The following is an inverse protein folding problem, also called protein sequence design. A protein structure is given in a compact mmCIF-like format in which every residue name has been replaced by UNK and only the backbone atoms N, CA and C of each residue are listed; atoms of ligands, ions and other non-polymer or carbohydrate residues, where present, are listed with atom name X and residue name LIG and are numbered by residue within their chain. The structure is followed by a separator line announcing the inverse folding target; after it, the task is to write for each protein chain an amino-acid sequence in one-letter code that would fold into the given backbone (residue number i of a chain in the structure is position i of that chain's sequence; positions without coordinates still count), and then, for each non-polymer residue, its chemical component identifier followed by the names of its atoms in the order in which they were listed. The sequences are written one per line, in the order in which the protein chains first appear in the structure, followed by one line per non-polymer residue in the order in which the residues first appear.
data_IF_914284054804
#
_entry.id   IF_914284054804
#
_cell.length_a   1.000
_cell.length_b   1.000
_cell.length_c   1.000
_cell.angle_alpha   90.00
_cell.angle_beta   90.00
_cell.angle_gamma   90.00
#
_symmetry.space_group_name_H-M   'P 1'
#
loop_
_entity.id
_entity.type
_entity.pdbx_description
1 polymer ?
#
# COMPACT_ATOMS: atom_id res chain seq x y z
N UNK A 1 5.75 -12.24 -18.77
CA UNK A 1 5.35 -13.16 -17.79
C UNK A 1 4.03 -12.77 -16.92
N UNK A 2 2.97 -13.81 -17.04
CA UNK A 2 1.99 -13.27 -16.02
C UNK A 2 2.29 -12.71 -15.05
N UNK A 3 1.96 -11.96 -13.99
CA UNK A 3 2.11 -11.97 -12.88
C UNK A 3 1.32 -12.81 -12.09
N UNK A 4 2.19 -13.97 -11.60
CA UNK A 4 1.66 -14.13 -10.61
C UNK A 4 1.17 -14.47 -9.26
N UNK A 5 1.83 -13.64 -8.59
CA UNK A 5 2.09 -12.88 -7.22
C UNK A 5 0.77 -11.86 -6.44
N UNK A 6 -0.09 -12.35 -5.77
CA UNK A 6 -1.01 -12.04 -4.95
C UNK A 6 -0.68 -11.21 -3.51
N UNK A 7 -1.55 -10.46 -3.10
CA UNK A 7 -1.70 -9.78 -2.03
C UNK A 7 -3.03 -9.86 -1.13
N UNK A 8 -3.10 -10.55 -0.20
CA UNK A 8 -4.43 -11.31 0.39
C UNK A 8 -4.40 -10.14 1.62
N UNK A 9 -5.45 -9.60 2.00
CA UNK A 9 -6.29 -8.94 2.64
C UNK A 9 -6.83 -9.77 3.34
N UNK A 10 -8.01 -11.15 3.21
CA UNK A 10 -8.96 -11.53 3.97
C UNK A 10 -8.38 -12.84 3.62
N UNK A 11 -8.38 -13.75 5.05
CA UNK A 11 -8.13 -15.21 5.04
C UNK A 11 -9.00 -15.87 4.43
N UNK A 12 -10.22 -15.49 4.03
CA UNK A 12 -11.24 -16.37 3.08
C UNK A 12 -10.73 -16.55 1.70
N UNK A 13 -9.67 -15.51 1.26
CA UNK A 13 -9.20 -15.49 -0.22
C UNK A 13 -8.23 -17.10 -0.45
N UNK A 14 -7.67 -17.64 1.17
CA UNK A 14 -6.72 -18.41 1.00
C UNK A 14 -7.60 -19.87 1.51
N UNK A 15 -8.24 -19.77 1.95
CA UNK A 15 -8.99 -20.97 2.66
C UNK A 15 -9.76 -21.66 1.79
N UNK A 16 -10.52 -20.25 0.91
CA UNK A 16 -10.98 -21.46 -0.36
C UNK A 16 -10.07 -21.75 -1.39
N UNK A 17 -9.22 -22.04 -1.60
CA UNK A 17 -8.05 -22.44 -2.08
C UNK A 17 -8.16 -24.13 -1.81
N UNK A 18 -8.46 -24.32 -2.79
CA UNK A 18 -8.15 -26.13 -3.25
C UNK A 18 -6.86 -26.80 -2.71
N UNK A 19 -5.81 -26.24 -2.93
CA UNK A 19 -4.02 -26.51 -2.55
C UNK A 19 -4.26 -26.19 -1.07
N UNK A 20 -4.91 -25.22 -0.16
CA UNK A 20 -4.93 -24.96 1.20
C UNK A 20 -5.39 -26.39 1.81
N UNK A 21 -4.59 -26.58 3.06
CA UNK A 21 -5.21 -27.07 4.22
C UNK A 21 -4.60 -26.59 5.49
N UNK A 22 -4.99 -26.85 6.77
CA UNK A 22 -4.83 -26.04 7.92
C UNK A 22 -4.18 -27.03 8.24
N UNK A 23 -3.94 -28.39 8.19
CA UNK A 23 -3.09 -29.77 8.47
C UNK A 23 -1.33 -29.41 7.98
N UNK A 24 -1.12 -28.78 7.12
CA UNK A 24 -0.21 -28.49 6.24
C UNK A 24 1.00 -28.25 6.54
N UNK A 25 2.08 -28.38 6.56
CA UNK A 25 3.07 -28.27 7.38
C UNK A 25 4.00 -27.76 6.18
N UNK A 26 4.96 -26.59 6.83
CA UNK A 26 5.99 -26.16 5.88
C UNK A 26 7.36 -25.74 6.38
N UNK A 27 8.39 -26.00 5.57
CA UNK A 27 9.75 -25.72 6.22
C UNK A 27 10.72 -25.40 5.27
N UNK A 28 12.26 -25.08 5.18
CA UNK A 28 12.75 -24.73 4.37
C UNK A 28 13.00 -26.04 3.46
N UNK A 29 13.01 -27.27 4.37
CA UNK A 29 13.29 -28.53 3.22
C UNK A 29 12.43 -28.48 2.00
N UNK A 30 10.82 -28.17 2.34
CA UNK A 30 9.41 -29.14 1.80
C UNK A 30 9.33 -27.79 1.06
N UNK A 31 10.01 -26.87 0.82
CA UNK A 31 9.73 -25.28 0.75
C UNK A 31 9.82 -25.22 -0.87
N UNK A 32 8.46 -25.14 -2.14
CA UNK A 32 8.57 -24.91 -3.41
C UNK A 32 8.65 -23.19 -4.31
N UNK A 33 8.18 -22.47 -3.54
CA UNK A 33 7.81 -21.22 -4.09
C UNK A 33 7.21 -20.52 -3.17
N UNK A 34 7.07 -19.15 -3.42
CA UNK A 34 5.55 -18.30 -3.18
C UNK A 34 4.54 -17.72 -3.68
N UNK A 35 3.67 -17.83 -3.27
CA UNK A 35 2.13 -17.41 -4.13
C UNK A 35 2.11 -15.65 -3.90
N UNK A 36 2.52 -15.17 -2.53
CA UNK A 36 1.80 -14.11 -1.91
C UNK A 36 2.06 -14.01 -1.17
N UNK A 37 1.84 -12.55 -0.69
CA UNK A 37 1.75 -12.03 0.72
C UNK A 37 0.32 -11.88 1.36
N UNK A 38 0.42 -11.97 2.48
CA UNK A 38 -0.79 -11.60 3.25
C UNK A 38 -0.63 -10.49 4.37
N UNK A 39 -1.77 -9.90 4.57
CA UNK A 39 -1.76 -9.03 5.71
C UNK A 39 -3.52 -9.13 6.52
N UNK A 40 -3.69 -9.78 7.46
CA UNK A 40 -4.96 -10.05 7.48
C UNK A 40 -5.30 -8.87 8.86
N UNK A 41 -6.82 -8.91 8.99
CA UNK A 41 -7.24 -8.24 10.12
C UNK A 41 -7.46 -9.20 11.32
N UNK A 42 -7.89 -10.32 11.15
CA UNK A 42 -7.66 -11.60 12.00
C UNK A 42 -6.66 -12.63 12.02
N UNK A 43 -6.71 -13.57 12.93
CA UNK A 43 -5.41 -14.12 13.42
C UNK A 43 -5.59 -15.37 13.23
N UNK A 44 -4.82 -15.76 12.00
CA UNK A 44 -3.86 -16.93 11.70
C UNK A 44 -2.99 -18.03 12.08
N UNK A 45 -2.77 -19.25 12.32
CA UNK A 45 -2.27 -20.33 13.06
C UNK A 45 -1.01 -20.40 12.02
N UNK A 46 0.00 -20.36 12.27
CA UNK A 46 1.28 -20.49 11.87
C UNK A 46 1.53 -21.94 11.42
N UNK A 47 1.84 -22.34 10.07
CA UNK A 47 2.26 -23.65 9.63
C UNK A 47 3.35 -24.01 9.38
N UNK A 48 4.78 -23.18 10.21
CA UNK A 48 6.05 -22.93 9.77
C UNK A 48 6.40 -24.35 10.78
N UNK A 49 7.10 -25.43 9.97
CA UNK A 49 7.77 -26.33 11.31
C UNK A 49 9.19 -26.10 11.50
N UNK A 50 9.50 -26.09 12.38
CA UNK A 50 10.82 -26.26 12.94
C UNK A 50 11.97 -27.34 13.71
N UNK A 51 12.44 -26.88 14.26
CA UNK A 51 13.46 -28.31 15.04
C UNK A 51 12.48 -28.64 16.29
N UNK A 52 11.23 -27.88 16.56
CA UNK A 52 10.84 -28.25 18.09
C UNK A 52 9.30 -28.66 17.91
N UNK A 53 9.05 -28.53 16.51
CA UNK A 53 7.56 -29.41 15.89
C UNK A 53 6.73 -28.01 14.82
N UNK A 54 5.98 -28.11 14.85
CA UNK A 54 4.99 -27.30 14.26
C UNK A 54 4.73 -25.94 15.23
N UNK A 55 5.00 -24.45 14.30
CA UNK A 55 4.65 -23.26 15.52
C UNK A 55 3.72 -23.31 16.09
N UNK A 56 2.59 -23.06 15.36
CA UNK A 56 1.39 -23.21 15.53
C UNK A 56 0.88 -21.85 16.18
N UNK A 57 1.91 -20.62 15.97
CA UNK A 57 1.46 -18.96 16.86
C UNK A 57 0.63 -18.46 15.78
N UNK A 58 -0.11 -17.42 16.64
CA UNK A 58 -1.10 -17.11 15.85
C UNK A 58 -0.52 -15.75 15.50
N UNK A 59 -0.59 -15.10 13.89
CA UNK A 59 0.00 -13.48 13.30
C UNK A 59 -0.91 -13.53 12.43
N UNK A 60 -0.49 -12.22 11.91
CA UNK A 60 -1.86 -11.37 10.70
C UNK A 60 -0.87 -10.95 9.71
N UNK A 61 0.07 -11.52 9.73
CA UNK A 61 1.44 -11.00 8.38
C UNK A 61 1.86 -11.99 7.95
N UNK A 62 2.45 -12.53 6.62
CA UNK A 62 2.94 -13.42 6.53
C UNK A 62 3.20 -13.89 4.72
N UNK A 63 3.65 -14.42 4.35
CA UNK A 63 3.27 -15.49 3.25
C UNK A 63 3.15 -16.59 2.81
N UNK A 64 2.32 -16.44 1.87
CA UNK A 64 1.34 -17.91 1.12
C UNK A 64 2.50 -18.73 0.43
N UNK A 65 3.07 -19.92 0.81
CA UNK A 65 4.25 -20.68 0.12
C UNK A 65 3.61 -21.45 -0.11
N UNK A 66 4.11 -22.55 -1.49
CA UNK A 66 3.69 -23.88 -2.13
C UNK A 66 4.58 -24.91 -1.37
N UNK A 67 4.48 -25.95 -1.21
CA UNK A 67 5.34 -27.00 -0.48
C UNK A 67 5.85 -27.90 -2.36
N UNK A 68 6.65 -28.94 -2.33
CA UNK A 68 6.86 -29.59 -2.94
C UNK A 68 6.22 -30.58 -3.56
N UNK A 69 5.56 -30.90 -2.97
CA UNK A 69 4.46 -31.84 -3.45
C UNK A 69 2.71 -31.30 -4.08
N UNK A 70 3.11 -29.93 -3.79
CA UNK A 70 2.06 -28.98 -3.97
C UNK A 70 1.23 -28.15 -3.41
N UNK A 71 0.96 -28.48 -2.20
CA UNK A 71 0.08 -27.82 -0.98
C UNK A 71 0.41 -26.39 -0.87
N UNK A 72 -0.56 -25.46 -0.07
CA UNK A 72 0.02 -24.50 0.32
C UNK A 72 -0.24 -24.44 1.93
N UNK A 73 0.87 -23.31 2.36
CA UNK A 73 0.67 -23.48 3.89
C UNK A 73 1.28 -21.75 3.98
N UNK A 74 0.65 -21.51 5.14
CA UNK A 74 0.80 -20.34 6.00
C UNK A 74 2.47 -20.37 6.25
N UNK A 75 3.20 -18.93 5.91
CA UNK A 75 4.43 -18.53 6.81
C UNK A 75 4.32 -17.38 7.25
N UNK A 76 4.10 -17.13 8.60
CA UNK A 76 3.97 -16.17 9.47
C UNK A 76 5.40 -15.11 9.29
N UNK A 77 4.98 -14.11 9.40
CA UNK A 77 6.27 -12.37 9.49
C UNK A 77 7.65 -13.53 10.30
N UNK A 78 7.39 -13.68 11.47
CA UNK A 78 8.88 -13.97 12.61
C UNK A 78 9.40 -15.31 12.15
N UNK A 79 8.37 -16.28 11.60
CA UNK A 79 8.95 -17.84 11.09
C UNK A 79 9.95 -17.62 10.67
N UNK A 80 9.13 -16.32 9.15
CA UNK A 80 10.34 -16.79 7.85
C UNK A 80 11.59 -15.82 7.99
N UNK A 81 11.75 -15.09 9.29
CA UNK A 81 12.49 -14.36 9.56
C UNK A 81 13.70 -15.70 10.57
N UNK A 82 13.00 -16.23 11.55
CA UNK A 82 13.95 -17.13 12.05
C UNK A 82 14.48 -18.82 11.03
N UNK A 83 13.38 -19.16 10.45
CA UNK A 83 13.55 -20.56 10.14
C UNK A 83 13.93 -20.45 8.46
N UNK A 84 13.38 -19.62 7.80
CA UNK A 84 13.68 -18.91 6.16
C UNK A 84 15.15 -18.52 6.59
N UNK A 85 15.85 -17.97 7.29
CA UNK A 85 16.14 -16.83 6.72
C UNK A 85 17.68 -16.92 5.93
N UNK A 86 18.31 -18.26 6.36
CA UNK A 86 19.56 -18.75 5.67
C UNK A 86 19.06 -19.48 4.27
N UNK A 87 17.78 -19.33 3.92
CA UNK A 87 16.91 -19.84 2.86
C UNK A 87 16.99 -19.10 1.53
N UNK A 88 18.07 -19.64 0.75
CA UNK A 88 18.59 -18.38 -0.44
C UNK A 88 17.08 -18.22 -2.07
N UNK A 89 16.67 -19.57 -1.54
CA UNK A 89 15.22 -19.81 -2.77
C UNK A 89 14.19 -18.77 -1.79
N UNK A 90 13.56 -19.01 -0.45
CA UNK A 90 12.81 -18.12 0.16
C UNK A 90 13.14 -16.72 -0.20
N UNK A 91 14.40 -16.30 0.14
CA UNK A 91 14.55 -15.06 -0.08
C UNK A 91 14.76 -14.81 -1.43
N UNK A 92 15.04 -14.99 -2.05
CA UNK A 92 14.60 -14.84 -3.42
C UNK A 92 13.28 -14.74 -3.90
N UNK A 93 12.25 -15.24 -3.55
CA UNK A 93 10.81 -15.89 -3.81
C UNK A 93 10.03 -14.25 -3.54
N UNK A 94 10.88 -13.84 -1.64
CA UNK A 94 10.25 -13.13 -1.15
C UNK A 94 10.63 -11.68 -2.04
N UNK A 95 11.57 -11.27 -2.65
CA UNK A 95 12.14 -10.28 -3.15
C UNK A 95 10.88 -10.01 -4.52
N UNK A 96 11.32 -11.28 -4.81
CA UNK A 96 10.07 -11.32 -6.13
C UNK A 96 8.80 -11.22 -5.68
N UNK A 97 7.98 -11.63 -4.71
CA UNK A 97 6.70 -11.74 -4.94
C UNK A 97 6.59 -10.18 -4.61
N UNK A 98 7.13 -10.00 -3.59
CA UNK A 98 7.51 -7.83 -2.78
C UNK A 98 7.33 -7.29 -4.06
N UNK A 99 8.33 -7.13 -5.37
CA UNK A 99 8.41 -6.64 -6.39
C UNK A 99 7.12 -6.46 -7.51
N UNK A 100 6.09 -7.83 -7.43
CA UNK A 100 5.36 -7.95 -8.04
C UNK A 100 4.10 -7.42 -8.04
N UNK A 101 3.64 -7.28 -6.35
CA UNK A 101 2.73 -6.83 -5.56
C UNK A 101 3.10 -5.18 -5.76
N UNK A 102 3.90 -4.51 -5.09
CA UNK A 102 4.32 -3.26 -5.63
C UNK A 102 4.17 -2.63 -6.78
N UNK A 103 4.41 -3.74 -7.68
CA UNK A 103 4.16 -3.10 -9.36
C UNK A 103 3.18 -2.93 -9.45
N UNK A 104 2.09 -4.12 -9.10
CA UNK A 104 0.02 -3.94 -8.87
C UNK A 104 0.22 -2.81 -8.82
N UNK A 105 0.26 -2.76 -7.43
CA UNK A 105 -0.10 -1.69 -6.51
C UNK A 105 -0.13 -0.13 -7.19
N UNK A 106 1.47 0.13 -7.91
CA UNK A 106 1.61 1.20 -8.64
C UNK A 106 1.04 1.53 -9.78
N UNK A 107 0.75 0.57 -10.39
CA UNK A 107 -0.16 0.58 -11.83
C UNK A 107 -1.16 0.60 -11.85
N UNK A 108 -2.04 0.04 -10.50
CA UNK A 108 -3.55 0.68 -10.17
C UNK A 108 -3.69 1.92 -10.02
N UNK A 109 -2.64 2.60 -9.29
CA UNK A 109 -2.71 3.94 -8.71
C UNK A 109 -2.63 4.57 -9.90
N UNK A 110 -1.77 3.89 -10.90
CA UNK A 110 -1.47 4.80 -11.77
C UNK A 110 -2.97 5.32 -12.84
N UNK A 111 -3.67 4.19 -12.38
CA UNK A 111 -4.74 4.02 -13.71
C UNK A 111 -5.96 4.75 -12.64
N UNK A 112 -6.31 4.75 -11.50
CA UNK A 112 -7.09 5.53 -10.65
C UNK A 112 -6.46 7.12 -11.11
N UNK A 113 -5.33 7.42 -10.76
CA UNK A 113 -4.92 8.64 -11.24
C UNK A 113 -5.54 9.62 -12.70
N UNK A 114 -5.49 7.89 -13.92
CA UNK A 114 -5.66 8.52 -15.24
C UNK A 114 -7.30 8.61 -14.93
N UNK A 115 -8.24 8.05 -14.30
CA UNK A 115 -9.44 8.44 -14.32
C UNK A 115 -9.92 9.67 -13.77
N UNK A 116 -9.15 10.15 -12.72
CA UNK A 116 -9.73 11.16 -12.20
C UNK A 116 -9.16 12.45 -13.31
N UNK A 117 -8.32 11.77 -14.27
CA UNK A 117 -7.69 13.33 -14.81
C UNK A 117 -9.10 14.85 -15.24
N UNK A 118 -10.01 14.54 -15.36
CA UNK A 118 -11.20 15.32 -16.33
C UNK A 118 -11.73 15.97 -14.69
N UNK A 119 -12.21 15.20 -13.66
CA UNK A 119 -12.01 16.12 -12.54
C UNK A 119 -11.43 16.72 -12.19
N UNK A 120 -10.07 16.60 -11.81
CA UNK A 120 -9.37 17.54 -11.49
C UNK A 120 -8.91 18.71 -12.05
N UNK A 121 -8.86 18.25 -13.32
CA UNK A 121 -9.39 19.51 -14.43
C UNK A 121 -10.09 20.56 -14.35
N UNK A 122 -11.55 19.74 -14.22
CA UNK A 122 -12.57 20.69 -14.15
C UNK A 122 -12.43 21.54 -12.60
N UNK A 123 -12.19 20.98 -11.31
CA UNK A 123 -12.05 21.30 -10.20
C UNK A 123 -11.03 22.54 -10.37
N UNK A 124 -9.67 22.39 -10.53
CA UNK A 124 -8.80 23.38 -10.98
C UNK A 124 -8.96 24.36 -11.65
N UNK A 125 -10.06 24.37 -13.09
CA UNK A 125 -10.45 25.28 -13.95
C UNK A 125 -11.53 26.45 -12.87
N UNK A 126 -12.80 25.20 -11.76
CA UNK A 126 -13.43 26.49 -11.27
C UNK A 126 -12.75 26.93 -10.37
N UNK A 127 -11.82 26.34 -9.63
CA UNK A 127 -11.10 26.82 -8.52
C UNK A 127 -10.27 28.26 -9.21
N UNK A 128 -9.80 28.37 -10.54
CA UNK A 128 -9.19 29.68 -10.96
C UNK A 128 -9.54 30.12 -11.42
N UNK A 129 -11.40 30.33 -11.55
CA UNK A 129 -12.37 31.25 -12.35
C UNK A 129 -13.06 31.56 -10.55
N UNK A 130 -13.00 31.12 -9.73
CA UNK A 130 -13.31 31.77 -8.24
C UNK A 130 -12.31 33.05 -7.89
N UNK A 131 -11.07 32.24 -8.37
CA UNK A 131 -10.07 33.28 -7.52
C UNK A 131 -9.69 34.66 -8.46
N UNK A 132 -10.20 34.56 -9.66
CA UNK A 132 -10.35 35.85 -10.72
C UNK A 132 -11.69 35.94 -10.25
N UNK A 133 -12.29 36.14 -10.05
CA UNK A 133 -13.61 36.55 -9.32
C UNK A 133 -13.53 37.43 -8.17
N UNK A 134 -12.89 36.70 -7.01
CA UNK A 134 -12.31 37.56 -6.19
C UNK A 134 -11.44 38.53 -5.93
N UNK A 135 -10.60 38.26 -6.99
CA UNK A 135 -9.47 39.69 -7.62
C UNK A 135 -9.97 40.25 -8.10
N UNK A 136 -11.19 40.25 -9.03
CA UNK A 136 -12.33 41.60 -9.58
C UNK A 136 -12.86 42.29 -8.14
N UNK A 137 -13.62 41.72 -7.28
CA UNK A 137 -14.22 41.88 -6.20
C UNK A 137 -13.62 42.72 -5.22
N UNK A 138 -12.04 41.94 -4.98
CA UNK A 138 -11.37 43.01 -4.51
C UNK A 138 -10.83 44.05 -4.85
N UNK A 139 -10.35 44.24 -6.28
CA UNK A 139 -10.27 45.19 -6.87
C UNK A 139 -11.19 46.71 -6.76
N UNK A 140 -12.10 45.99 -7.09
CA UNK A 140 -13.42 47.17 -6.82
C UNK A 140 -13.42 47.69 -5.67
N UNK A 141 -13.12 46.61 -4.69
CA UNK A 141 -13.20 47.10 -3.15
C UNK A 141 -12.48 48.14 -2.36
N UNK A 142 -10.86 47.77 -3.19
CA UNK A 142 -9.75 48.80 -2.73
C UNK A 142 -9.86 49.87 -3.56
N UNK A 143 -10.53 50.19 -4.89
CA UNK A 143 -10.67 51.41 -5.58
C UNK A 143 -12.08 52.58 -5.30
N UNK A 144 -13.13 51.47 -3.93
CA UNK A 144 -13.81 52.74 -3.14
C UNK A 144 -12.79 53.23 -2.18
N UNK A 145 -11.85 53.19 -1.22
CA UNK A 145 -11.01 53.53 -0.39
C UNK A 145 -10.04 54.39 -1.03
N UNK A 146 -10.05 55.85 0.34
CA UNK A 146 -9.05 56.93 0.22
C UNK A 146 -8.03 56.63 -0.15
N UNK A 147 -6.99 57.15 -0.32
CA UNK A 147 -5.52 56.86 -0.48
C UNK A 147 -4.48 56.99 0.97
N UNK A 148 -5.39 57.69 1.82
CA UNK A 148 -4.72 57.46 2.96
C UNK A 148 -5.35 55.83 3.44
N UNK A 149 -6.15 55.39 3.50
CA UNK A 149 -6.52 54.07 3.66
C UNK A 149 -5.75 53.03 2.84
N UNK A 150 -5.70 53.25 1.89
CA UNK A 150 -4.95 52.42 0.82
C UNK A 150 -3.20 52.20 1.22
N UNK A 151 -2.79 53.74 2.03
CA UNK A 151 -1.61 53.19 2.20
C UNK A 151 -1.15 52.85 3.52
N UNK A 152 -1.84 52.72 4.49
CA UNK A 152 -2.21 52.07 5.83
C UNK A 152 -1.91 50.98 5.38
N UNK A 153 -3.30 50.25 4.64
CA UNK A 153 -3.56 48.78 3.88
C UNK A 153 -2.43 48.05 3.31
N UNK A 154 -1.06 48.81 2.84
CA UNK A 154 -0.06 48.60 1.84
C UNK A 154 1.34 48.34 3.34
N UNK A 155 1.20 49.19 3.83
CA UNK A 155 1.89 49.49 4.96
C UNK A 155 2.16 48.26 6.40
N UNK A 156 0.84 48.03 6.54
CA UNK A 156 0.27 46.93 7.35
C UNK A 156 0.89 45.77 6.83
N UNK A 157 0.55 45.62 5.21
CA UNK A 157 0.48 44.10 4.86
C UNK A 157 2.09 44.31 4.69
N UNK A 158 2.89 44.85 4.40
CA UNK A 158 4.85 45.01 4.48
C UNK A 158 4.80 44.42 5.94
N UNK A 159 4.91 45.13 6.56
CA UNK A 159 5.22 44.63 8.42
C UNK A 159 4.71 43.40 8.75
N UNK A 160 3.99 42.76 7.83
CA UNK A 160 3.09 40.93 8.39
C UNK A 160 4.00 40.38 7.53
N UNK A 161 4.44 40.61 6.41
CA UNK A 161 5.28 39.02 5.61
C UNK A 161 6.79 39.78 5.83
N UNK A 162 7.01 40.52 6.68
CA UNK A 162 8.76 40.06 6.91
C UNK A 162 9.76 40.36 5.67
N UNK A 163 9.71 41.12 5.16
CA UNK A 163 11.07 42.22 4.71
C UNK A 163 11.60 43.18 5.65
#
# INVERSE_FOLDING_TARGET
MAEKSEFFSNFIEIENRSAFSNEQEISPENFKELIGQYKFDEDVVCQVKGAKGICHQNHKSGWLGITTDGKEALIGGHCARNYFKADKKFNLERKRVKKEIERKKSLDKIQEYRAQVLIWNEELSNLRSSLIEIRKKAEIFYGTFPNAILQFIDSAQKTITGR
#
